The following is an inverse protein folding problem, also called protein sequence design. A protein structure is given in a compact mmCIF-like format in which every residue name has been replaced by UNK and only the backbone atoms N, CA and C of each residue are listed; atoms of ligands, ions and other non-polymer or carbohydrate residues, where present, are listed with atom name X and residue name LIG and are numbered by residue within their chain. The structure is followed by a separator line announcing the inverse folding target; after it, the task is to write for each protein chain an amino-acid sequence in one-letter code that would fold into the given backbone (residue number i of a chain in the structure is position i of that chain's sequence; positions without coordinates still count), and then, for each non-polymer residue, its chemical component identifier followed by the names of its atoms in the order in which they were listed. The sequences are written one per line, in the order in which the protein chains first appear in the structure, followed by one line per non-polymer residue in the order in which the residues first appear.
data_IF_957706398855
#
_entry.id   IF_957706398855
#
_cell.length_a   1.000
_cell.length_b   1.000
_cell.length_c   1.000
_cell.angle_alpha   90.00
_cell.angle_beta   90.00
_cell.angle_gamma   90.00
#
_symmetry.space_group_name_H-M   'P 1'
#
loop_
_entity.id
_entity.type
_entity.pdbx_description
1 polymer ?
#
# COMPACT_ATOMS: atom_id res chain seq x y z
N UNK A 1 -32.23 6.38 -2.71
CA UNK A 1 -31.59 5.92 -1.37
C UNK A 1 -31.70 4.29 -1.49
N UNK A 2 -30.73 3.35 -1.08
CA UNK A 2 -31.05 2.21 -2.25
C UNK A 2 -32.03 1.03 -0.88
N UNK A 3 -32.36 0.39 -1.75
CA UNK A 3 -33.51 -0.33 -0.90
C UNK A 3 -33.00 -1.40 -0.02
N UNK A 4 -33.14 -1.84 1.56
CA UNK A 4 -32.48 -2.38 2.03
C UNK A 4 -33.09 -3.83 1.84
N UNK A 5 -34.47 -3.80 1.99
CA UNK A 5 -35.37 -4.43 2.53
C UNK A 5 -35.23 -5.85 1.18
N UNK A 6 -35.47 -5.23 0.19
CA UNK A 6 -35.48 -5.86 -1.02
C UNK A 6 -33.69 -7.12 -1.07
N UNK A 7 -33.11 -6.36 -0.75
CA UNK A 7 -31.75 -6.75 -0.99
C UNK A 7 -31.51 -7.80 0.17
N UNK A 8 -32.27 -8.03 1.02
CA UNK A 8 -32.35 -9.05 2.31
C UNK A 8 -32.90 -10.06 2.16
N UNK A 9 -34.81 -9.94 1.60
CA UNK A 9 -35.14 -10.98 0.82
C UNK A 9 -34.85 -11.39 0.04
N UNK A 10 -33.80 -11.11 -0.69
CA UNK A 10 -33.14 -11.93 -2.28
C UNK A 10 -31.51 -12.37 -1.25
N UNK A 11 -31.39 -12.57 0.02
CA UNK A 11 -30.53 -12.84 0.20
C UNK A 11 -28.89 -12.29 -0.05
N UNK A 12 -28.80 -10.69 -0.98
CA UNK A 12 -27.85 -10.63 -1.31
C UNK A 12 -27.39 -10.05 -0.11
N UNK A 13 -25.73 -10.01 0.39
CA UNK A 13 -25.30 -9.32 1.25
C UNK A 13 -24.86 -7.66 1.27
N UNK A 14 -25.62 -7.17 1.63
CA UNK A 14 -25.12 -5.70 0.89
C UNK A 14 -24.13 -5.14 1.80
N UNK A 15 -22.55 -5.35 1.57
CA UNK A 15 -21.47 -4.58 2.37
C UNK A 15 -21.36 -3.15 1.94
N UNK A 16 -21.57 -2.39 3.02
CA UNK A 16 -21.25 -0.81 3.03
C UNK A 16 -19.89 -0.60 3.83
N UNK A 17 -19.39 -0.14 2.70
CA UNK A 17 -18.08 0.55 3.81
C UNK A 17 -18.72 1.94 4.39
N UNK A 18 -19.53 2.13 5.50
CA UNK A 18 -19.68 3.71 5.93
C UNK A 18 -18.39 4.12 6.00
N UNK A 19 -18.40 5.30 5.12
CA UNK A 19 -17.53 6.52 5.10
C UNK A 19 -17.11 6.99 6.53
N UNK A 20 -15.74 7.01 6.85
CA UNK A 20 -15.13 7.84 8.26
C UNK A 20 -15.68 9.21 7.94
N UNK A 21 -16.97 9.44 8.60
CA UNK A 21 -17.55 10.74 9.26
C UNK A 21 -16.30 10.62 10.69
N UNK A 22 -16.35 12.14 11.08
CA UNK A 22 -15.43 13.24 12.26
C UNK A 22 -15.04 12.04 12.92
N UNK A 23 -13.91 11.85 13.15
CA UNK A 23 -13.53 10.62 14.40
C UNK A 23 -13.34 11.34 16.16
N UNK A 24 -13.84 12.44 15.66
CA UNK A 24 -14.12 13.42 17.11
C UNK A 24 -15.28 13.72 17.72
N UNK A 25 -16.24 12.32 17.46
CA UNK A 25 -17.64 11.77 18.12
C UNK A 25 -17.34 10.38 18.69
N UNK A 26 -17.54 10.41 19.94
CA UNK A 26 -17.83 9.51 20.68
C UNK A 26 -18.88 8.28 20.35
N UNK A 27 -18.93 8.06 19.16
CA UNK A 27 -19.71 6.58 19.11
C UNK A 27 -19.53 5.56 20.09
N UNK A 28 -20.72 4.10 19.84
CA UNK A 28 -20.30 2.64 19.86
C UNK A 28 -19.32 2.39 19.22
N UNK A 29 -18.68 1.54 20.53
CA UNK A 29 -17.69 0.80 20.28
C UNK A 29 -17.42 0.14 18.85
N UNK A 30 -16.63 0.17 18.08
CA UNK A 30 -17.01 -0.51 16.43
C UNK A 30 -16.20 -1.93 16.68
N UNK A 31 -16.61 -2.92 15.66
CA UNK A 31 -16.08 -3.80 15.76
C UNK A 31 -14.62 -3.77 14.78
N UNK A 32 -13.71 -4.24 15.66
CA UNK A 32 -12.62 -3.59 15.38
C UNK A 32 -11.92 -4.98 14.23
N UNK A 33 -11.78 -4.49 13.47
CA UNK A 33 -10.77 -5.32 11.92
C UNK A 33 -9.25 -6.24 12.58
N UNK A 34 -9.44 -6.19 13.44
CA UNK A 34 -8.45 -6.59 14.42
C UNK A 34 -7.66 -7.73 14.02
N UNK A 35 -8.28 -8.78 12.82
CA UNK A 35 -7.61 -10.01 13.08
C UNK A 35 -8.02 -10.60 10.90
N UNK A 36 -7.11 -10.42 10.56
CA UNK A 36 -6.90 -11.52 9.89
C UNK A 36 -6.62 -11.40 8.08
N UNK A 37 -7.83 -9.90 7.49
CA UNK A 37 -7.77 -9.38 6.55
C UNK A 37 -6.80 -8.39 5.79
N UNK A 38 -6.53 -9.11 4.47
CA UNK A 38 -5.74 -7.89 3.86
C UNK A 38 -6.27 -6.82 3.91
N UNK A 39 -5.96 -5.76 4.26
CA UNK A 39 -6.29 -4.27 4.72
C UNK A 39 -7.11 -4.00 3.30
N UNK A 40 -7.83 -3.28 2.83
CA UNK A 40 -8.49 -2.98 1.87
C UNK A 40 -7.44 -1.39 1.37
N UNK A 41 -7.63 -1.04 2.34
CA UNK A 41 -6.32 0.52 2.23
C UNK A 41 -5.18 0.19 1.76
N UNK A 42 -4.47 -0.79 2.40
CA UNK A 42 -3.37 -1.83 1.37
C UNK A 42 -3.41 -2.03 0.39
N UNK A 43 -4.29 -2.63 -0.42
CA UNK A 43 -4.74 -2.89 -1.91
C UNK A 43 -5.14 -1.61 -2.95
N UNK A 44 -5.48 -0.98 -1.95
CA UNK A 44 -6.13 0.68 -2.16
C UNK A 44 -4.82 1.25 -2.86
N UNK A 45 -3.54 1.35 -1.88
CA UNK A 45 -2.33 2.19 -1.94
C UNK A 45 -1.89 1.26 -3.14
N UNK A 46 -1.90 0.10 -3.41
CA UNK A 46 -1.48 -0.79 -4.48
C UNK A 46 -2.14 -0.06 -5.99
N UNK A 47 -3.34 -0.08 -5.99
CA UNK A 47 -3.88 -0.39 -6.86
C UNK A 47 -3.36 1.38 -7.43
N UNK A 48 -3.42 2.73 -6.76
CA UNK A 48 -2.70 4.14 -6.74
C UNK A 48 -1.27 4.46 -7.38
N UNK A 49 -0.45 2.87 -7.04
CA UNK A 49 1.06 3.17 -7.51
C UNK A 49 1.05 2.25 -8.20
N UNK A 50 0.21 1.59 -8.97
CA UNK A 50 0.18 0.54 -10.28
C UNK A 50 -0.14 1.40 -11.28
N UNK A 51 -1.50 2.47 -10.63
CA UNK A 51 -1.97 3.17 -11.77
C UNK A 51 -1.12 4.18 -12.15
N UNK A 52 -0.02 4.70 -11.45
CA UNK A 52 1.02 5.62 -11.90
C UNK A 52 1.99 5.15 -12.56
N UNK A 53 2.66 3.87 -11.81
CA UNK A 53 3.48 2.87 -12.54
C UNK A 53 3.21 2.63 -14.55
N UNK A 54 1.67 2.83 -14.68
CA UNK A 54 1.36 1.92 -15.85
C UNK A 54 0.43 3.11 -16.62
N UNK A 55 0.48 4.20 -15.62
CA UNK A 55 -0.34 5.68 -16.58
C UNK A 55 -1.64 5.16 -16.98
N UNK A 56 -2.45 4.15 -16.49
CA UNK A 56 -3.32 3.63 -16.33
C UNK A 56 -4.72 4.98 -16.85
N UNK A 57 -4.76 6.08 -15.79
CA UNK A 57 -5.32 7.07 -15.78
C UNK A 57 -5.76 7.94 -17.56
N UNK A 58 -4.16 8.14 -17.51
CA UNK A 58 -4.00 8.86 -18.90
C UNK A 58 -4.18 8.10 -20.31
N UNK A 59 -3.56 6.63 -20.02
CA UNK A 59 -3.99 5.75 -21.25
C UNK A 59 -5.64 5.25 -21.50
N UNK A 60 -6.45 5.72 -20.62
CA UNK A 60 -7.67 5.22 -20.63
C UNK A 60 -8.61 6.86 -20.93
N UNK A 61 -8.30 7.78 -20.79
CA UNK A 61 -8.25 8.90 -21.56
C UNK A 61 -8.17 8.96 -22.92
N UNK A 62 -7.06 8.28 -23.44
CA UNK A 62 -6.24 8.63 -24.61
C UNK A 62 -7.05 7.66 -25.74
N UNK A 63 -7.59 6.31 -25.10
CA UNK A 63 -8.28 4.90 -25.39
C UNK A 63 -9.95 5.52 -25.70
N UNK A 64 -10.28 6.63 -24.62
CA UNK A 64 -11.82 6.81 -25.02
C UNK A 64 -11.96 8.09 -25.88
N UNK A 65 -11.16 8.72 -26.00
CA UNK A 65 -10.91 9.88 -27.08
C UNK A 65 -10.48 9.59 -28.34
N UNK A 66 -10.29 8.20 -28.44
CA UNK A 66 -9.53 8.02 -29.48
C UNK A 66 -8.66 8.44 -30.60
N UNK A 67 -7.86 9.10 -29.20
CA UNK A 67 -6.36 9.63 -29.88
C UNK A 67 -5.37 8.90 -29.77
N UNK A 68 -5.66 7.55 -29.61
CA UNK A 68 -4.22 6.11 -29.80
C UNK A 68 -4.54 5.23 -28.74
N UNK A 69 -3.51 4.66 -28.63
CA UNK A 69 -3.96 3.24 -27.71
C UNK A 69 -2.94 3.20 -26.53
N UNK A 70 -1.60 4.08 -26.54
CA UNK A 70 -0.98 4.20 -25.21
C UNK A 70 -0.18 5.59 -25.96
N UNK A 71 0.39 6.56 -24.48
CA UNK A 71 0.80 7.78 -24.05
C UNK A 71 1.77 7.69 -24.22
N UNK A 72 2.62 6.97 -23.04
CA UNK A 72 3.65 7.02 -22.15
C UNK A 72 4.04 5.44 -22.15
N UNK A 73 5.51 5.51 -22.47
CA UNK A 73 6.29 4.58 -21.45
C UNK A 73 5.59 4.04 -19.92
N UNK A 74 5.31 2.77 -19.80
CA UNK A 74 5.27 2.37 -18.55
C UNK A 74 6.61 2.51 -17.72
N UNK A 75 6.77 2.65 -16.48
CA UNK A 75 7.54 1.70 -15.04
C UNK A 75 7.66 1.00 -15.01
N UNK A 76 8.61 0.13 -15.10
CA UNK A 76 8.82 -1.63 -14.17
C UNK A 76 9.16 -1.23 -12.88
N UNK A 77 7.99 -1.84 -11.97
CA UNK A 77 8.96 -1.60 -10.41
C UNK A 77 10.10 -2.69 -9.96
N UNK A 78 10.07 -3.78 -10.68
CA UNK A 78 11.26 -4.44 -10.45
C UNK A 78 12.74 -3.65 -10.09
N UNK A 79 13.47 -4.28 -8.88
CA UNK A 79 14.50 -3.15 -8.58
C UNK A 79 14.78 -1.64 -8.13
N UNK A 80 13.38 -1.00 -8.30
CA UNK A 80 13.21 0.11 -7.84
C UNK A 80 13.05 0.07 -5.98
N UNK A 81 13.35 1.61 -5.59
CA UNK A 81 13.31 1.65 -4.18
C UNK A 81 11.35 2.03 -3.83
N UNK A 82 11.00 1.55 -2.91
CA UNK A 82 9.58 1.86 -2.21
C UNK A 82 10.39 2.74 -0.77
N UNK A 83 9.75 3.46 -0.89
CA UNK A 83 9.62 4.50 0.60
C UNK A 83 8.53 4.67 1.02
N UNK A 84 8.95 3.80 2.48
CA UNK A 84 7.67 3.75 3.37
C UNK A 84 7.71 4.84 4.44
N UNK A 85 7.19 6.28 4.41
CA UNK A 85 6.73 6.47 5.42
C UNK A 85 5.68 6.33 6.68
N UNK A 86 6.00 5.58 7.97
CA UNK A 86 5.31 4.95 8.36
C UNK A 86 5.26 3.47 8.69
N UNK A 87 6.10 2.98 9.40
CA UNK A 87 6.15 1.50 9.47
C UNK A 87 5.14 0.55 10.57
N UNK A 88 4.14 1.53 10.16
CA UNK A 88 2.56 0.67 11.05
C UNK A 88 2.31 -0.76 10.52
N UNK A 89 1.25 -1.19 11.05
CA UNK A 89 0.38 -2.34 10.42
C UNK A 89 0.44 -2.41 9.03
N UNK A 90 0.09 -0.78 8.28
CA UNK A 90 -0.39 -1.32 6.81
C UNK A 90 0.70 -0.70 6.07
N UNK A 91 1.74 0.29 6.79
CA UNK A 91 3.57 0.32 6.13
C UNK A 91 4.08 -0.89 5.85
N UNK A 92 3.98 -1.94 6.77
CA UNK A 92 4.54 -3.07 6.67
C UNK A 92 3.60 -4.14 5.72
N UNK A 93 2.52 -4.21 5.54
CA UNK A 93 1.96 -4.97 4.82
C UNK A 93 2.43 -4.20 3.63
N UNK A 94 2.27 -2.83 3.30
CA UNK A 94 2.93 -2.33 1.56
C UNK A 94 4.21 -3.16 1.59
N UNK A 95 5.25 -2.84 2.09
CA UNK A 95 6.40 -3.42 2.23
C UNK A 95 6.59 -4.13 2.26
N UNK A 96 5.75 -5.54 2.64
CA UNK A 96 6.38 -6.80 2.13
C UNK A 96 5.69 -7.12 0.62
N UNK A 97 4.76 -6.10 0.26
CA UNK A 97 4.17 -6.72 -0.90
C UNK A 97 5.30 -6.69 -1.99
N UNK A 98 5.47 -4.80 -2.00
CA UNK A 98 6.83 -4.53 -2.65
C UNK A 98 8.13 -5.27 -3.14
N UNK A 99 8.65 -5.90 -1.64
CA UNK A 99 9.38 -6.71 -1.44
C UNK A 99 9.17 -7.95 -2.43
N UNK A 100 8.04 -8.84 -1.90
CA UNK A 100 7.85 -10.39 -2.26
C UNK A 100 7.73 -10.21 -3.87
N UNK A 101 6.47 -9.28 -3.89
CA UNK A 101 5.77 -9.40 -5.52
C UNK A 101 6.38 -8.46 -6.23
N UNK A 102 6.63 -7.67 -6.10
CA UNK A 102 7.15 -6.50 -6.84
C UNK A 102 8.86 -6.62 -7.09
N UNK A 103 9.70 -6.94 -6.28
CA UNK A 103 11.02 -7.13 -6.43
C UNK A 103 11.84 -5.89 -6.20
N UNK A 104 11.19 -5.10 -5.50
CA UNK A 104 11.55 -3.57 -4.96
C UNK A 104 12.16 -3.59 -3.57
N UNK A 105 13.50 -2.33 -3.98
CA UNK A 105 14.03 -2.55 -2.42
C UNK A 105 12.97 -1.73 -1.80
N UNK A 106 12.97 -1.89 -0.32
CA UNK A 106 12.39 -0.86 0.90
C UNK A 106 13.01 0.06 1.62
N UNK A 107 12.77 1.47 1.84
CA UNK A 107 13.77 2.04 3.15
C UNK A 107 12.14 2.68 3.42
N UNK A 108 12.71 2.65 4.81
CA UNK A 108 11.68 3.06 5.63
C UNK A 108 11.70 4.00 6.54
N UNK A 109 10.75 4.63 7.09
CA UNK A 109 11.25 5.95 8.44
C UNK A 109 10.22 6.06 9.41
N UNK A 110 10.16 6.18 10.52
CA UNK A 110 9.35 6.80 11.52
C UNK A 110 10.14 7.72 12.32
N UNK A 111 9.44 8.26 13.21
CA UNK A 111 10.00 9.43 14.18
C UNK A 111 10.39 8.45 15.40
N UNK A 112 9.89 7.17 15.96
CA UNK A 112 10.60 6.23 16.53
C UNK A 112 10.97 4.72 16.08
N UNK A 113 11.11 4.86 14.72
CA UNK A 113 11.89 4.05 14.03
C UNK A 113 12.94 3.44 14.58
N UNK A 114 13.54 1.98 14.76
CA UNK A 114 14.74 1.88 14.51
C UNK A 114 15.13 0.90 13.98
N UNK A 115 16.45 0.54 13.37
CA UNK A 115 16.40 -1.30 12.57
C UNK A 115 15.88 -2.54 13.20
N UNK A 116 15.98 -2.20 14.59
CA UNK A 116 15.93 -3.87 15.21
C UNK A 116 13.84 -3.66 15.01
N UNK A 117 13.06 -2.53 15.39
CA UNK A 117 11.86 -2.81 14.84
C UNK A 117 10.94 -3.00 13.87
N UNK A 118 11.86 -2.27 12.47
CA UNK A 118 11.89 -2.57 11.15
C UNK A 118 12.27 -4.14 11.01
N UNK A 119 12.87 -4.99 11.24
CA UNK A 119 13.98 -6.25 11.23
C UNK A 119 12.50 -7.39 11.85
N UNK A 120 12.29 -6.92 12.73
CA UNK A 120 10.49 -7.76 13.95
C UNK A 120 9.54 -7.61 12.94
N UNK A 121 9.61 -6.40 12.29
CA UNK A 121 8.43 -6.08 11.50
C UNK A 121 8.39 -7.23 10.10
N UNK A 122 9.56 -6.88 9.28
CA UNK A 122 9.97 -7.97 8.57
C UNK A 122 9.55 -9.38 8.69
N UNK A 123 9.89 -9.98 9.82
CA UNK A 123 9.79 -11.40 10.53
C UNK A 123 8.38 -11.70 11.07
N UNK A 124 7.47 -10.56 11.04
CA UNK A 124 6.42 -10.79 11.94
C UNK A 124 5.22 -11.08 10.45
N UNK A 125 5.95 -10.39 9.03
CA UNK A 125 5.77 -10.65 7.71
C UNK A 125 5.89 -11.51 6.95
N UNK A 126 6.56 -12.72 7.80
CA UNK A 126 7.07 -13.90 6.90
C UNK A 126 8.39 -13.46 6.63
N UNK A 127 9.05 -12.53 6.56
CA UNK A 127 10.20 -12.32 6.04
C UNK A 127 11.35 -12.75 6.53
N UNK A 128 12.74 -13.00 6.13
CA UNK A 128 14.12 -12.26 6.60
C UNK A 128 14.52 -11.31 6.88
N UNK A 129 15.16 -10.80 7.98
CA UNK A 129 15.61 -9.35 7.79
C UNK A 129 16.45 -9.38 6.92
N UNK A 130 17.50 -10.06 6.60
CA UNK A 130 18.83 -9.68 5.93
C UNK A 130 18.15 -10.00 4.19
N UNK A 131 17.29 -10.15 4.00
CA UNK A 131 17.09 -10.45 2.58
C UNK A 131 16.66 -9.49 1.47
N UNK A 132 17.43 -8.47 1.44
CA UNK A 132 17.40 -7.14 0.99
C UNK A 132 17.39 -7.55 -0.68
N UNK A 133 17.35 -6.36 -1.87
CA UNK A 133 17.50 -7.30 -3.03
C UNK A 133 18.80 -6.92 -3.33
N UNK A 134 19.62 -5.68 -2.52
CA UNK A 134 20.94 -4.58 -2.41
C UNK A 134 21.55 -5.84 -1.75
N UNK A 135 21.40 -6.70 -0.98
CA UNK A 135 22.25 -7.55 -0.54
C UNK A 135 22.34 -7.21 1.13
N UNK A 136 21.09 -5.92 1.63
CA UNK A 136 21.15 -5.65 2.57
C UNK A 136 19.73 -5.90 3.29
N UNK A 137 19.52 -5.00 4.50
CA UNK A 137 18.76 -5.28 4.98
C UNK A 137 16.99 -5.35 3.93
N UNK A 138 16.00 -6.05 4.53
CA UNK A 138 14.79 -6.60 3.73
C UNK A 138 13.78 -4.55 3.75
N UNK A 139 13.59 -4.65 4.81
CA UNK A 139 13.21 -3.00 5.44
C UNK A 139 14.46 -2.23 6.00
N UNK A 140 14.55 -1.28 5.17
CA UNK A 140 16.08 -0.80 5.54
C UNK A 140 15.42 0.64 6.04
N UNK A 141 16.14 1.15 7.04
CA UNK A 141 15.81 2.53 8.31
C UNK A 141 16.28 3.09 7.30
N UNK A 142 16.01 4.55 7.28
CA UNK A 142 16.44 5.91 6.36
C UNK A 142 16.03 6.95 7.62
N UNK A 143 17.47 7.68 8.00
CA UNK A 143 16.92 9.23 8.61
C UNK A 143 16.13 9.71 7.77
N UNK A 144 15.47 11.14 8.50
CA UNK A 144 14.59 12.11 7.97
C UNK A 144 15.22 13.30 6.66
N UNK A 145 16.50 13.06 6.44
CA UNK A 145 17.23 13.53 5.96
C UNK A 145 17.70 12.90 4.59
N UNK A 146 17.60 11.29 5.05
CA UNK A 146 18.12 10.74 3.87
C UNK A 146 16.80 10.13 3.13
N UNK A 147 15.64 9.92 3.73
CA UNK A 147 14.23 9.81 3.00
C UNK A 147 14.11 10.34 1.43
N UNK A 148 14.34 11.61 1.06
CA UNK A 148 14.24 12.09 -0.02
C UNK A 148 15.49 12.72 -0.66
N UNK A 149 16.77 12.27 -0.35
CA UNK A 149 17.42 11.46 -1.40
C UNK A 149 17.26 10.62 -2.26
N UNK A 150 17.67 11.41 -3.41
CA UNK A 150 17.48 10.88 -4.91
C UNK A 150 18.78 9.51 -4.68
N UNK A 151 18.57 8.36 -4.55
CA UNK A 151 19.39 7.54 -4.85
C UNK A 151 19.64 7.63 -6.28
N UNK A 152 20.63 8.23 -6.36
CA UNK A 152 20.96 7.80 -8.56
C UNK A 152 21.70 6.60 -8.03
N UNK A 153 21.54 5.57 -9.33
CA UNK A 153 22.53 4.73 -9.56
C UNK A 153 23.17 5.12 -10.73
#
# INVERSE_FOLDING_TARGET
MFDLKAAKELGITVVTAPGLGRTDQKGPARPNSKKGSVHPTMQHTWALILSLARNVADDDVVLKTSLGWQNRLAIGLPGLTLGVVGLGRLGAAVARVAHLAFGMNVICWSENLTQEKADQMAVAGGLSPDSGLDGGKTFRVVGKQNSFARQTS
#
